data_IF_021787790593
#
_entry.id   IF_021787790593
#
_cell.length_a   1.000
_cell.length_b   1.000
_cell.length_c   1.000
_cell.angle_alpha   90.00
_cell.angle_beta   90.00
_cell.angle_gamma   90.00
#
_symmetry.space_group_name_H-M   'P 1'
#
loop_
_entity.id
_entity.type
_entity.pdbx_description
1 polymer ?
#
# COMPACT_ATOMS: atom_id res chain seq x y z
N UNK A 1 0.99 11.80 1.86
CA UNK A 1 1.77 10.97 2.66
C UNK A 1 2.20 9.80 2.34
N UNK A 2 3.03 9.78 3.66
CA UNK A 2 3.35 8.00 3.25
C UNK A 2 3.86 7.19 4.72
N UNK A 3 3.00 6.21 4.87
CA UNK A 3 3.07 5.39 5.85
C UNK A 3 3.94 4.10 6.18
N UNK A 4 5.28 3.49 6.77
CA UNK A 4 6.03 2.68 6.71
C UNK A 4 5.23 1.53 7.55
N UNK A 5 4.50 0.17 6.81
CA UNK A 5 4.11 -0.17 7.59
C UNK A 5 5.24 -1.79 7.73
N UNK A 6 4.74 -2.89 8.73
CA UNK A 6 4.92 -4.43 9.05
C UNK A 6 5.43 -4.75 7.54
N UNK A 7 6.31 -6.10 7.38
CA UNK A 7 6.49 -6.42 6.14
C UNK A 7 6.70 -6.31 5.23
N UNK A 8 7.80 -4.94 5.22
CA UNK A 8 7.78 -4.41 4.27
C UNK A 8 7.09 -3.75 3.41
N UNK A 9 5.77 -3.57 4.01
CA UNK A 9 4.76 -2.43 3.15
C UNK A 9 5.08 -1.06 3.28
N UNK A 10 4.44 -0.31 2.62
CA UNK A 10 4.15 1.09 2.26
C UNK A 10 2.87 1.54 1.56
N UNK A 11 2.30 2.56 2.41
CA UNK A 11 0.90 3.00 2.17
C UNK A 11 1.50 4.60 1.35
N UNK A 12 0.82 4.90 0.40
CA UNK A 12 1.22 6.26 -0.02
C UNK A 12 -0.90 6.22 -0.25
N UNK A 13 -0.59 8.30 0.59
CA UNK A 13 -2.05 8.56 0.34
C UNK A 13 -1.96 9.64 -1.28
N UNK A 14 -2.88 9.02 -2.17
CA UNK A 14 -3.05 9.39 -3.60
C UNK A 14 -3.91 10.57 -3.79
N UNK A 15 -4.40 11.45 -4.71
CA UNK A 15 -5.03 12.55 -4.72
C UNK A 15 -5.79 12.98 -4.12
N UNK A 16 -5.35 13.92 -3.29
CA UNK A 16 -5.50 15.04 -2.01
C UNK A 16 -6.10 13.61 -0.68
N UNK A 17 -5.67 12.40 -0.52
CA UNK A 17 -6.00 11.46 0.84
C UNK A 17 -7.31 10.48 0.18
N UNK A 18 -7.93 10.58 -1.21
CA UNK A 18 -9.05 10.11 -1.57
C UNK A 18 -8.64 8.53 -1.94
N UNK A 19 -7.37 8.61 -2.27
CA UNK A 19 -6.98 6.77 -2.16
C UNK A 19 -6.00 6.31 -1.92
N UNK A 20 -5.45 5.51 -1.94
CA UNK A 20 -4.97 4.33 -0.73
C UNK A 20 -3.83 3.28 -1.57
N UNK A 21 -2.63 3.38 -2.36
CA UNK A 21 -1.80 2.44 -2.86
C UNK A 21 -1.13 1.80 -1.91
N UNK A 22 -1.07 0.54 -1.67
CA UNK A 22 -0.13 -0.41 -0.88
C UNK A 22 0.92 -1.29 -1.87
N UNK A 23 2.43 -0.86 -1.45
CA UNK A 23 3.34 -1.50 -2.21
C UNK A 23 3.89 -2.29 -1.45
N UNK A 24 4.64 -3.74 -1.65
CA UNK A 24 5.70 -3.84 -0.71
C UNK A 24 7.19 -3.65 -1.39
N UNK A 25 7.79 -3.53 -0.69
CA UNK A 25 9.54 -2.62 -1.17
C UNK A 25 10.76 -4.19 -1.19
N UNK A 26 11.12 -4.44 -1.74
CA UNK A 26 12.12 -5.19 -2.48
C UNK A 26 13.91 -4.49 -2.48
N UNK A 27 13.83 -3.91 -1.01
CA UNK A 27 15.08 -2.84 -1.16
C UNK A 27 16.14 -2.81 -1.73
N UNK A 28 16.77 -4.85 -1.11
CA UNK A 28 17.92 -4.86 -2.04
C UNK A 28 18.01 -5.02 -3.11
N UNK A 29 17.25 -5.80 -4.05
CA UNK A 29 16.79 -5.58 -5.64
C UNK A 29 15.95 -4.03 -6.17
N UNK A 30 15.66 -3.38 -5.40
CA UNK A 30 15.48 -2.03 -5.84
C UNK A 30 13.64 -2.07 -6.41
N UNK A 31 13.22 -3.42 -6.21
CA UNK A 31 11.66 -3.71 -6.77
C UNK A 31 10.25 -3.34 -5.99
N UNK A 32 9.46 -2.49 -6.25
CA UNK A 32 8.14 -2.37 -5.98
C UNK A 32 7.18 -3.00 -6.31
N UNK A 33 6.14 -3.90 -5.64
CA UNK A 33 5.08 -4.42 -6.03
C UNK A 33 3.86 -4.08 -5.75
N UNK A 34 2.74 -3.64 -6.55
CA UNK A 34 1.81 -2.90 -6.28
C UNK A 34 0.75 -3.79 -5.21
N UNK A 35 0.59 -4.16 -4.17
CA UNK A 35 -0.52 -5.16 -3.59
C UNK A 35 -1.83 -4.46 -3.63
N UNK A 36 -2.35 -3.31 -3.74
CA UNK A 36 -3.74 -2.84 -3.57
C UNK A 36 -3.78 -1.61 -4.30
N UNK A 37 -4.61 -1.37 -4.77
CA UNK A 37 -5.02 0.63 -5.36
C UNK A 37 -6.55 0.41 -5.23
N UNK A 38 -6.51 1.58 -4.07
CA UNK A 38 -8.19 1.63 -4.13
C UNK A 38 -8.52 2.99 -3.90
N UNK A 39 -10.03 3.24 -3.15
CA UNK A 39 -10.53 4.70 -2.31
C UNK A 39 -10.52 4.21 -0.95
N UNK A 40 -10.23 5.45 -0.20
CA UNK A 40 -10.01 5.44 1.17
C UNK A 40 -11.15 3.93 1.50
N UNK A 41 -12.25 3.87 1.63
CA UNK A 41 -14.06 3.02 2.03
C UNK A 41 -12.97 1.59 1.57
N UNK A 42 -12.68 1.56 0.32
CA UNK A 42 -11.80 0.28 -0.27
C UNK A 42 -10.90 -0.23 0.92
N UNK A 43 -9.79 0.86 1.12
CA UNK A 43 -9.05 0.60 1.89
C UNK A 43 -9.15 0.35 3.37
N UNK A 44 -10.28 0.55 3.84
CA UNK A 44 -10.71 0.50 5.38
C UNK A 44 -11.44 -1.16 5.50
N UNK A 45 -11.60 -1.70 4.51
CA UNK A 45 -12.10 -2.69 3.78
C UNK A 45 -11.13 -3.91 4.46
N UNK A 46 -9.83 -3.73 4.01
CA UNK A 46 -8.02 -4.28 3.97
C UNK A 46 -7.49 -4.26 4.69
N UNK A 47 -6.88 -5.58 5.08
CA UNK A 47 -5.98 -5.99 5.97
C UNK A 47 -4.95 -5.19 5.27
N UNK A 48 -4.01 -3.82 5.91
CA UNK A 48 -2.79 -3.09 4.83
C UNK A 48 -1.12 -4.11 5.11
N UNK A 49 -1.45 -5.01 6.30
CA UNK A 49 -0.07 -5.63 6.51
C UNK A 49 0.00 -6.83 5.32
N UNK A 50 -1.26 -7.61 4.77
CA UNK A 50 -1.31 -8.89 4.86
C UNK A 50 -2.22 -8.65 3.01
N UNK A 51 -2.85 -8.18 2.64
CA UNK A 51 -3.57 -7.74 1.37
C UNK A 51 -2.60 -8.39 0.33
N UNK A 52 -3.29 -9.57 -0.35
CA UNK A 52 -2.45 -9.70 -2.12
C UNK A 52 -3.45 -9.38 -2.61
N UNK A 53 -3.93 -8.31 -3.58
CA UNK A 53 -4.83 -8.30 -4.56
C UNK A 53 -3.66 -8.67 -5.99
N UNK A 54 -2.76 -8.17 -6.17
CA UNK A 54 -2.02 -8.52 -6.90
C UNK A 54 -0.77 -9.07 -6.88
#
# INVERSE_FOLDING_TARGET
>A
SVSILKNRRVVFNLKGNEYRLIVAVAYQVGFVYVKFIGSHVEYDAVDADAVEQF
#
